data_IF_045523872871
#
_entry.id   IF_045523872871
#
_cell.length_a   1.000
_cell.length_b   1.000
_cell.length_c   1.000
_cell.angle_alpha   90.00
_cell.angle_beta   90.00
_cell.angle_gamma   90.00
#
_symmetry.space_group_name_H-M   'P 1'
#
loop_
_entity.id
_entity.type
_entity.pdbx_description
1 polymer ?
#
# COMPACT_ATOMS: atom_id res chain seq x y z
N UNK A 1 -7.98 53.63 1.24
CA UNK A 1 -8.98 52.43 1.47
C UNK A 1 -7.98 51.61 0.61
N UNK A 2 -6.82 50.73 1.30
CA UNK A 2 -6.41 49.98 0.57
C UNK A 2 -7.11 48.19 0.36
N UNK A 3 -6.68 47.38 -0.86
CA UNK A 3 -7.81 46.49 -1.17
C UNK A 3 -6.62 45.40 -0.38
N UNK A 4 -7.31 44.34 0.49
CA UNK A 4 -5.76 43.54 0.72
C UNK A 4 -5.84 42.61 -0.26
N UNK A 5 -4.76 42.23 -0.14
CA UNK A 5 -4.20 41.18 -1.42
C UNK A 5 -4.83 39.70 -1.25
N UNK A 6 -5.57 39.21 -1.56
CA UNK A 6 -5.80 37.71 -2.01
C UNK A 6 -5.01 36.95 -2.68
N UNK A 7 -3.93 36.74 -2.37
CA UNK A 7 -2.62 35.71 -2.66
C UNK A 7 -3.24 34.11 -1.45
N UNK A 8 -4.21 33.36 -1.91
CA UNK A 8 -4.17 32.18 -1.37
C UNK A 8 -2.73 31.63 -1.08
N UNK A 9 -2.73 31.07 0.14
CA UNK A 9 -0.86 30.62 0.35
C UNK A 9 -0.76 29.45 -0.44
N UNK A 10 0.28 29.88 -1.21
CA UNK A 10 0.55 28.72 -2.32
C UNK A 10 0.99 27.26 -1.67
N UNK A 11 1.15 26.59 -0.57
CA UNK A 11 1.26 26.01 0.31
C UNK A 11 -0.52 24.80 0.04
N UNK A 12 -1.73 25.06 -0.23
CA UNK A 12 -2.87 24.97 0.18
C UNK A 12 -2.96 23.99 -1.30
N UNK A 13 -2.88 24.79 -2.43
CA UNK A 13 -2.85 24.08 -3.65
C UNK A 13 -1.86 22.63 -3.80
N UNK A 14 -0.88 23.23 -3.52
CA UNK A 14 0.48 22.53 -3.68
C UNK A 14 0.36 21.21 -2.60
N UNK A 15 -0.03 20.89 -1.72
CA UNK A 15 -0.48 19.65 -0.72
C UNK A 15 -1.92 19.24 -1.79
N UNK A 16 -2.67 19.56 -2.43
CA UNK A 16 -3.68 19.49 -2.93
C UNK A 16 -3.20 18.35 -4.14
N UNK A 17 -2.35 19.05 -4.97
CA UNK A 17 -1.95 18.19 -6.03
C UNK A 17 -1.24 17.00 -5.89
N UNK A 18 0.20 16.88 -4.87
CA UNK A 18 0.51 16.22 -3.99
C UNK A 18 -0.67 14.72 -3.47
N UNK A 19 -1.47 14.83 -2.73
CA UNK A 19 -2.67 14.79 -2.10
C UNK A 19 -3.30 13.64 -3.77
N UNK A 20 -3.83 14.49 -4.75
CA UNK A 20 -4.10 14.19 -5.93
C UNK A 20 -3.85 13.16 -6.04
N UNK A 21 -2.24 13.68 -6.74
CA UNK A 21 -1.18 11.82 -7.59
C UNK A 21 -1.12 11.21 -7.27
N UNK A 22 -1.36 11.12 -5.36
CA UNK A 22 -1.27 9.80 -4.68
C UNK A 22 -2.13 8.64 -4.29
N UNK A 23 -3.22 9.75 -4.39
CA UNK A 23 -5.06 9.07 -3.82
C UNK A 23 -4.99 8.12 -5.70
N UNK A 24 -5.01 9.14 -6.99
CA UNK A 24 -4.66 8.53 -8.03
C UNK A 24 -3.94 7.40 -8.17
N UNK A 25 -2.69 7.28 -7.74
CA UNK A 25 -1.84 6.35 -7.89
C UNK A 25 -2.17 4.91 -7.11
N UNK A 26 -2.65 4.68 -6.03
CA UNK A 26 -3.93 4.20 -5.40
C UNK A 26 -5.08 3.67 -5.24
N UNK A 27 -5.88 4.32 -5.99
CA UNK A 27 -6.88 4.33 -6.47
C UNK A 27 -7.07 3.70 -7.98
N UNK A 28 -5.77 3.45 -8.46
CA UNK A 28 -5.63 3.05 -9.96
C UNK A 28 -5.38 1.30 -9.73
N UNK A 29 -4.17 1.43 -8.61
CA UNK A 29 -3.72 -0.02 -7.97
C UNK A 29 -5.41 -0.56 -7.71
N UNK A 30 -6.32 0.25 -6.85
CA UNK A 30 -7.23 -0.35 -6.07
C UNK A 30 -8.00 -0.57 -7.40
N UNK A 31 -8.41 -0.13 -8.25
CA UNK A 31 -9.54 -0.14 -9.18
C UNK A 31 -9.00 -1.19 -10.27
N UNK A 32 -7.87 -1.22 -10.64
CA UNK A 32 -7.40 -2.14 -11.18
C UNK A 32 -6.78 -3.51 -10.73
N UNK A 33 -6.31 -3.87 -9.75
CA UNK A 33 -6.82 -4.66 -8.66
C UNK A 33 -7.83 -5.61 -8.42
N UNK A 34 -8.85 -4.33 -8.23
CA UNK A 34 -10.70 -4.84 -7.58
C UNK A 34 -11.04 -5.38 -8.91
N UNK A 35 -10.93 -5.31 -9.74
CA UNK A 35 -11.82 -5.57 -11.25
C UNK A 35 -11.43 -6.99 -11.53
N UNK A 36 -10.13 -7.49 -11.55
CA UNK A 36 -9.62 -8.46 -11.84
C UNK A 36 -10.16 -9.23 -10.83
N UNK A 37 -9.72 -8.68 -9.30
CA UNK A 37 -10.11 -9.71 -8.38
C UNK A 37 -11.05 -10.15 -8.15
N UNK A 38 -12.19 -9.30 -8.53
CA UNK A 38 -13.76 -9.15 -8.07
C UNK A 38 -14.36 -10.45 -9.45
N UNK A 39 -13.47 -10.14 -10.36
CA UNK A 39 -13.85 -10.88 -11.64
C UNK A 39 -13.93 -12.43 -11.21
N UNK A 40 -12.70 -13.03 -10.71
CA UNK A 40 -12.18 -14.50 -10.13
C UNK A 40 -13.06 -14.17 -8.68
N UNK A 41 -13.59 -13.78 -7.71
CA UNK A 41 -13.96 -13.96 -7.28
C UNK A 41 -15.69 -13.80 -7.17
N UNK A 42 -16.32 -13.46 -8.27
CA UNK A 42 -18.38 -13.58 -8.88
C UNK A 42 -17.81 -14.83 -8.96
N UNK A 43 -17.06 -15.37 -9.96
CA UNK A 43 -16.89 -17.15 -10.26
C UNK A 43 -16.56 -17.82 -9.26
N UNK A 44 -16.26 -17.66 -7.85
CA UNK A 44 -16.07 -18.53 -6.89
C UNK A 44 -17.12 -18.31 -6.48
N UNK A 45 -17.97 -17.60 -6.14
CA UNK A 45 -19.27 -16.96 -4.76
C UNK A 45 -20.16 -17.80 -4.37
N UNK A 46 -20.22 -19.30 -5.63
CA UNK A 46 -20.84 -19.84 -5.32
C UNK A 46 -20.36 -21.21 -3.83
N UNK A 47 -18.91 -21.45 -4.00
CA UNK A 47 -18.43 -22.22 -2.72
C UNK A 47 -18.00 -21.75 -2.06
N UNK A 48 -17.68 -21.78 -0.56
CA UNK A 48 -17.02 -20.94 0.36
C UNK A 48 -15.82 -21.40 0.27
N UNK A 49 -15.64 -22.18 0.24
CA UNK A 49 -13.95 -23.15 0.65
C UNK A 49 -13.56 -22.66 -0.54
N UNK A 50 -13.69 -22.75 -1.88
CA UNK A 50 -13.05 -22.28 -2.62
C UNK A 50 -12.87 -20.88 -3.12
N UNK A 51 -13.68 -19.98 -2.44
CA UNK A 51 -13.35 -18.45 -2.29
C UNK A 51 -12.26 -18.31 -1.09
N UNK A 52 -12.54 -19.29 -0.03
CA UNK A 52 -11.40 -18.86 0.86
C UNK A 52 -9.75 -19.38 0.65
N UNK A 53 -10.07 -20.03 -0.09
CA UNK A 53 -8.70 -20.76 -0.81
C UNK A 53 -8.02 -19.79 -1.87
N UNK A 54 -8.78 -19.64 -2.93
CA UNK A 54 -8.40 -18.39 -4.08
C UNK A 54 -8.39 -16.97 -3.51
N UNK A 55 -8.77 -16.90 -2.67
CA UNK A 55 -9.41 -15.20 -1.72
C UNK A 55 -7.78 -15.47 -1.14
N UNK A 56 -7.44 -16.24 -0.24
CA UNK A 56 -6.16 -16.25 0.64
C UNK A 56 -4.88 -16.40 -0.28
N UNK A 57 -5.08 -16.99 -1.59
CA UNK A 57 -3.93 -16.73 -2.79
C UNK A 57 -3.76 -15.48 -3.15
N UNK A 58 -4.63 -15.15 -3.76
CA UNK A 58 -4.90 -13.50 -4.47
C UNK A 58 -4.25 -12.53 -3.87
N UNK A 59 -5.21 -12.31 -2.31
CA UNK A 59 -4.83 -11.46 -1.12
C UNK A 59 -2.78 -11.60 -1.17
N UNK A 60 -3.03 -12.83 -0.95
CA UNK A 60 -1.11 -12.68 -0.13
C UNK A 60 -0.32 -12.38 -1.25
N UNK A 61 -0.85 -12.91 -2.61
CA UNK A 61 0.41 -12.66 -3.58
C UNK A 61 -0.01 -11.03 -3.99
N UNK A 62 -1.05 -10.56 -4.03
CA UNK A 62 -1.07 -8.86 -4.16
C UNK A 62 -0.71 -7.96 -2.99
N UNK A 63 -0.77 -8.75 -1.44
CA UNK A 63 0.35 -8.25 -0.83
C UNK A 63 1.93 -7.92 -0.96
N UNK A 64 1.93 -9.36 -1.37
CA UNK A 64 3.46 -9.56 -1.68
C UNK A 64 3.88 -8.33 -2.71
N UNK A 65 3.16 -8.26 -3.77
CA UNK A 65 3.80 -6.81 -5.14
C UNK A 65 3.00 -5.84 -4.58
N UNK A 66 2.26 -5.24 -3.67
CA UNK A 66 1.73 -3.80 -3.43
C UNK A 66 2.89 -3.39 -2.14
N UNK A 67 2.76 -4.15 -0.92
CA UNK A 67 3.39 -3.67 0.54
C UNK A 67 4.30 -3.04 0.04
N UNK A 68 5.74 -3.73 -0.61
CA UNK A 68 6.89 -3.62 -0.91
C UNK A 68 7.36 -1.98 -1.60
N UNK A 69 6.02 -1.91 -2.53
CA UNK A 69 6.02 -0.66 -3.81
C UNK A 69 5.72 0.31 -2.76
N UNK A 70 4.48 0.08 -1.92
CA UNK A 70 4.27 1.13 -1.05
C UNK A 70 5.12 1.55 0.18
N UNK A 71 6.22 0.55 0.68
CA UNK A 71 6.86 0.93 1.73
C UNK A 71 8.02 1.27 0.94
N UNK A 72 8.73 1.20 -0.35
CA UNK A 72 10.04 1.01 -1.10
C UNK A 72 9.89 2.94 -1.23
N UNK A 73 8.35 3.54 -2.19
CA UNK A 73 8.12 4.68 -1.93
C UNK A 73 8.09 5.40 -0.63
N UNK A 74 7.70 4.58 0.33
CA UNK A 74 8.15 5.79 1.83
C UNK A 74 9.37 5.88 2.08
N UNK A 75 10.37 4.63 1.79
CA UNK A 75 11.49 4.86 2.38
C UNK A 75 12.20 6.51 1.51
N UNK A 76 11.62 6.03 0.07
CA UNK A 76 12.87 7.50 -0.82
C UNK A 76 12.17 8.07 -1.15
N UNK A 77 10.90 8.65 -0.57
CA UNK A 77 10.03 10.22 -1.10
C UNK A 77 10.59 11.34 -0.02
N UNK A 78 11.84 10.96 0.75
CA UNK A 78 12.44 12.18 1.19
C UNK A 78 13.43 12.97 -0.19
N UNK A 79 13.71 11.71 -0.64
CA UNK A 79 15.23 12.21 -1.89
C UNK A 79 14.32 12.39 -2.71
N UNK A 80 13.25 11.74 -3.13
CA UNK A 80 12.47 11.92 -4.51
C UNK A 80 11.78 13.11 -4.43
N UNK A 81 11.33 13.41 -3.61
CA UNK A 81 10.09 14.66 -3.45
C UNK A 81 10.96 16.37 -3.92
N UNK A 82 11.78 16.15 -3.01
CA UNK A 82 12.75 17.64 -3.52
C UNK A 82 12.77 17.37 -4.82
N UNK A 83 13.96 16.46 -5.31
CA UNK A 83 13.74 16.32 -7.27
C UNK A 83 13.12 16.80 -7.88
N UNK A 84 12.08 15.81 -7.26
CA UNK A 84 10.87 16.23 -8.53
C UNK A 84 9.97 17.66 -8.50
N UNK A 85 9.69 17.72 -7.17
CA UNK A 85 9.25 18.95 -6.86
C UNK A 85 9.61 20.07 -6.78
N UNK A 86 11.22 20.69 -6.30
CA UNK A 86 12.05 21.79 -6.23
C UNK A 86 12.38 21.68 -4.63
N UNK A 87 12.84 22.76 -4.31
CA UNK A 87 13.42 23.33 -3.03
C UNK A 87 11.96 23.49 -2.04
N UNK A 88 11.90 23.44 -0.95
CA UNK A 88 9.86 23.86 -0.14
C UNK A 88 9.21 23.15 -0.18
N UNK A 89 9.65 21.67 -0.22
CA UNK A 89 8.42 20.82 -0.50
C UNK A 89 8.89 19.91 1.05
N UNK A 90 9.88 20.39 1.68
CA UNK A 90 9.98 18.88 2.64
C UNK A 90 8.75 18.66 3.55
N UNK A 91 8.12 19.49 3.91
CA UNK A 91 6.89 19.10 4.52
C UNK A 91 5.79 17.87 3.61
N UNK A 92 6.21 18.43 2.60
CA UNK A 92 4.88 17.48 1.32
C UNK A 92 5.82 15.96 1.75
N UNK A 93 6.61 16.15 1.67
CA UNK A 93 7.68 14.79 2.09
C UNK A 93 7.15 13.94 3.05
N UNK A 94 6.91 14.40 4.39
CA UNK A 94 6.67 13.41 5.81
C UNK A 94 5.02 13.28 5.07
N UNK A 95 4.72 14.01 4.37
CA UNK A 95 3.04 13.75 4.16
C UNK A 95 3.00 11.99 3.21
N UNK A 96 3.79 12.70 2.28
CA UNK A 96 3.99 11.10 0.83
C UNK A 96 4.32 9.76 1.66
N UNK A 97 5.51 10.33 3.04
CA UNK A 97 6.05 8.93 3.59
C UNK A 97 4.85 8.10 4.27
N UNK A 98 4.05 9.47 4.79
CA UNK A 98 2.52 8.60 5.80
C UNK A 98 1.81 7.95 4.95
N UNK A 99 1.46 8.63 3.55
CA UNK A 99 0.39 8.19 3.16
C UNK A 99 0.95 7.39 2.36
N UNK A 100 2.15 6.97 1.72
CA UNK A 100 2.31 5.47 1.14
C UNK A 100 2.67 4.53 2.32
N UNK A 101 3.14 4.59 3.87
CA UNK A 101 3.07 3.76 4.91
C UNK A 101 1.63 3.56 4.80
N UNK A 102 0.41 4.34 5.13
CA UNK A 102 -1.05 4.14 5.03
C UNK A 102 -1.77 2.84 3.98
N UNK A 103 -0.75 3.38 2.56
CA UNK A 103 -1.60 2.56 1.19
C UNK A 103 -0.42 1.11 1.38
N UNK A 104 0.35 0.97 1.90
CA UNK A 104 0.78 -0.36 2.12
C UNK A 104 0.38 -1.08 2.85
N UNK A 105 -0.63 -0.74 4.16
CA UNK A 105 -1.67 -1.11 5.11
C UNK A 105 -2.84 -1.46 4.35
N UNK A 106 -3.70 -0.37 3.99
CA UNK A 106 -4.62 -0.52 3.17
C UNK A 106 -5.07 -1.08 2.12
N UNK A 107 -4.17 -0.86 1.21
CA UNK A 107 -4.48 -1.41 0.05
C UNK A 107 -4.11 -2.85 -0.08
N UNK A 108 -3.55 -3.75 0.00
CA UNK A 108 -3.92 -5.40 0.54
C UNK A 108 -4.89 -5.55 1.16
N UNK A 109 -5.26 -5.25 2.38
CA UNK A 109 -6.39 -5.20 3.06
C UNK A 109 -7.69 -5.10 2.83
N UNK A 110 -7.93 -4.01 1.69
CA UNK A 110 -8.70 -3.58 0.91
C UNK A 110 -9.13 -4.75 -0.07
N UNK A 111 -8.21 -5.80 -0.38
CA UNK A 111 -9.06 -6.80 -1.34
C UNK A 111 -9.84 -7.81 -0.37
N UNK A 112 -9.61 -7.84 0.78
CA UNK A 112 -10.97 -8.26 1.50
C UNK A 112 -12.08 -7.95 1.65
N UNK A 113 -12.43 -6.86 1.57
CA UNK A 113 -13.65 -5.96 1.40
C UNK A 113 -14.33 -6.19 -0.53
N UNK A 114 -13.12 -6.76 -1.12
CA UNK A 114 -13.65 -7.02 -2.66
C UNK A 114 -13.87 -8.49 -2.79
N UNK A 115 -13.82 -9.10 -1.82
CA UNK A 115 -13.97 -10.55 -1.64
C UNK A 115 -15.34 -10.83 -0.57
N UNK A 116 -15.95 -9.71 -0.11
CA UNK A 116 -16.83 -9.55 0.80
C UNK A 116 -18.19 -9.11 0.28
N UNK A 117 -17.90 -8.08 -0.68
CA UNK A 117 -18.71 -7.50 -1.67
C UNK A 117 -18.99 -8.94 -2.65
N UNK A 118 -18.20 -9.56 -3.01
CA UNK A 118 -18.62 -10.71 -4.20
C UNK A 118 -19.34 -11.68 -3.45
N UNK A 119 -19.60 -11.96 -2.30
CA UNK A 119 -20.45 -12.35 -1.33
C UNK A 119 -21.93 -11.78 -0.73
N UNK A 120 -22.40 -10.78 -1.78
CA UNK A 120 -23.21 -9.94 -1.50
C UNK A 120 -23.17 -9.52 -0.02
N UNK A 121 -22.34 -9.32 0.52
CA UNK A 121 -22.31 -8.97 1.62
C UNK A 121 -21.46 -7.20 1.41
N UNK A 122 -21.46 -6.32 0.86
CA UNK A 122 -21.23 -4.95 0.79
C UNK A 122 -21.18 -3.65 2.01
N UNK A 123 -21.85 -4.68 3.11
CA UNK A 123 -22.64 -3.48 3.98
C UNK A 123 -21.03 -3.88 5.27
N UNK A 124 -20.15 -4.50 4.91
CA UNK A 124 -19.05 -4.43 5.56
C UNK A 124 -17.97 -3.64 5.16
N UNK A 125 -17.69 -3.36 3.72
CA UNK A 125 -17.08 -2.25 3.46
C UNK A 125 -17.42 -0.88 3.62
N UNK A 126 -18.78 -0.80 3.62
CA UNK A 126 -19.51 0.30 4.35
C UNK A 126 -19.46 0.97 5.75
N UNK A 127 -19.59 -0.62 6.74
CA UNK A 127 -18.95 -0.05 8.20
C UNK A 127 -17.95 0.32 8.31
N UNK A 128 -17.00 -0.31 7.40
CA UNK A 128 -15.17 0.21 7.16
C UNK A 128 -15.00 1.20 6.77
N UNK A 129 -15.96 1.94 6.28
CA UNK A 129 -15.70 3.34 5.36
C UNK A 129 -16.09 4.55 6.70
N UNK A 130 -17.23 4.24 7.08
CA UNK A 130 -17.38 4.59 8.35
C UNK A 130 -16.50 4.92 9.28
N UNK A 131 -16.43 4.13 10.00
CA UNK A 131 -15.00 3.88 11.03
C UNK A 131 -13.67 4.17 10.66
N UNK A 132 -13.56 4.16 9.50
CA UNK A 132 -12.26 4.70 8.70
C UNK A 132 -12.55 6.01 9.10
N UNK A 133 -13.48 6.75 8.36
CA UNK A 133 -14.17 8.27 8.10
C UNK A 133 -13.89 8.59 10.20
N UNK A 134 -14.48 8.42 11.10
CA UNK A 134 -14.47 8.57 12.56
C UNK A 134 -12.82 8.75 12.67
N UNK A 135 -12.58 7.69 12.66
CA UNK A 135 -10.52 6.98 12.81
C UNK A 135 -10.27 8.46 12.76
N UNK A 136 -10.72 8.90 11.34
CA UNK A 136 -9.51 9.80 10.57
C UNK A 136 -9.92 11.34 11.26
N UNK A 137 -11.13 11.42 11.47
CA UNK A 137 -11.54 12.64 12.16
C UNK A 137 -10.98 12.70 13.90
N UNK A 138 -11.22 11.46 14.30
CA UNK A 138 -10.60 11.85 15.62
C UNK A 138 -8.70 12.14 15.92
N UNK A 139 -8.23 11.46 14.71
CA UNK A 139 -6.47 11.00 14.59
C UNK A 139 -6.39 13.01 14.17
N UNK A 140 -7.40 13.62 13.24
CA UNK A 140 -6.93 14.49 12.85
C UNK A 140 -7.26 15.84 13.57
N UNK A 141 -8.21 15.65 14.49
CA UNK A 141 -8.26 16.73 15.95
C UNK A 141 -7.68 16.61 16.92
N UNK A 142 -6.97 15.07 17.34
CA UNK A 142 -6.79 14.49 17.86
C UNK A 142 -4.75 14.99 18.14
N UNK A 143 -4.13 15.24 16.71
CA UNK A 143 -2.94 15.38 16.14
C UNK A 143 -3.27 16.62 15.60
N UNK A 144 -3.49 17.95 15.83
CA UNK A 144 -4.14 19.25 15.10
C UNK A 144 -2.80 19.68 15.43
N UNK A 145 -2.15 19.75 16.73
CA UNK A 145 -1.16 20.18 17.11
C UNK A 145 0.35 19.93 16.60
N UNK A 146 0.54 18.81 15.06
CA UNK A 146 1.36 18.66 14.85
C UNK A 146 1.47 19.44 13.46
N UNK A 147 1.13 20.20 12.94
CA UNK A 147 1.04 20.81 11.92
C UNK A 147 0.53 19.84 10.44
N UNK A 148 1.33 20.08 9.27
CA UNK A 148 1.14 19.34 8.14
C UNK A 148 1.12 17.47 8.19
N UNK A 149 1.63 17.69 9.24
CA UNK A 149 2.11 15.79 9.50
C UNK A 149 0.68 14.98 10.01
N UNK A 150 -0.14 16.09 10.82
CA UNK A 150 -0.70 15.40 11.28
C UNK A 150 -2.06 14.84 10.16
N UNK A 151 -1.96 15.33 9.17
CA UNK A 151 -3.02 14.68 8.02
C UNK A 151 -2.52 13.54 7.36
N UNK A 152 -1.30 13.03 7.84
CA UNK A 152 -0.36 11.86 7.13
C UNK A 152 -0.46 10.94 8.51
N UNK A 153 -0.62 11.33 9.31
CA UNK A 153 -0.90 10.55 10.45
C UNK A 153 -2.54 9.77 10.70
N UNK A 154 -3.44 10.95 10.38
CA UNK A 154 -4.78 10.68 10.83
C UNK A 154 -5.31 9.64 9.63
N UNK A 155 -4.37 9.69 9.02
CA UNK A 155 -4.66 8.65 7.21
C UNK A 155 -3.68 7.33 7.94
N UNK A 156 -3.07 6.88 8.33
CA UNK A 156 -2.16 5.85 9.20
C UNK A 156 -3.45 5.66 10.06
N UNK A 157 -3.52 6.38 10.98
CA UNK A 157 -4.50 5.82 12.04
C UNK A 157 -5.97 5.20 11.20
N UNK A 158 -6.44 5.67 10.31
CA UNK A 158 -7.45 5.16 9.05
C UNK A 158 -7.39 4.14 9.10
N UNK A 159 -6.80 4.35 8.13
CA UNK A 159 -6.01 2.93 7.54
C UNK A 159 -5.73 1.21 8.22
N UNK A 160 -5.03 1.75 9.59
CA UNK A 160 -4.82 0.25 10.18
C UNK A 160 -6.40 0.44 10.92
N UNK A 161 -6.74 0.77 11.16
CA UNK A 161 -8.28 0.18 11.70
C UNK A 161 -9.05 -0.48 10.64
N UNK A 162 -9.11 0.50 9.42
CA UNK A 162 -9.75 -0.33 8.63
C UNK A 162 -9.32 -1.59 7.89
N UNK A 163 -7.52 -1.73 8.02
CA UNK A 163 -7.13 -3.44 7.51
C UNK A 163 -7.46 -3.79 9.17
N UNK A 164 -7.42 -3.39 10.42
CA UNK A 164 -8.04 -4.39 11.75
C UNK A 164 -9.28 -4.77 11.13
N UNK A 165 -9.95 -3.60 10.89
CA UNK A 165 -11.61 -4.27 10.56
C UNK A 165 -11.62 -5.71 9.93
N UNK A 166 -10.70 -5.72 8.65
CA UNK A 166 -10.89 -6.43 7.26
C UNK A 166 -10.53 -8.03 7.99
N UNK A 167 -8.97 -8.08 9.15
CA UNK A 167 -8.93 -8.78 9.57
C UNK A 167 -9.52 -9.43 10.36
N UNK A 168 -10.19 -8.70 11.20
CA UNK A 168 -10.53 -9.03 12.56
C UNK A 168 -12.03 -8.87 12.66
N UNK A 169 -13.14 -8.75 11.65
CA UNK A 169 -14.47 -8.96 11.87
C UNK A 169 -14.65 -10.57 12.04
N UNK A 170 -15.57 -10.67 13.03
CA UNK A 170 -16.54 -11.96 12.92
C UNK A 170 -17.39 -11.74 12.14
N UNK A 171 -17.48 -12.63 11.19
CA UNK A 171 -18.96 -12.58 10.38
C UNK A 171 -19.29 -13.85 10.47
N UNK A 172 -20.83 -13.43 10.81
CA UNK A 172 -21.67 -14.96 11.21
C UNK A 172 -21.79 -15.58 9.48
N UNK A 173 -21.76 -16.59 9.59
CA UNK A 173 -21.54 -17.42 8.03
C UNK A 173 -20.66 -17.15 7.08
N UNK A 174 -19.20 -16.63 7.42
CA UNK A 174 -18.32 -16.34 6.94
C UNK A 174 -17.06 -17.66 7.03
N UNK A 175 -16.94 -18.61 6.49
CA UNK A 175 -16.18 -19.51 6.97
C UNK A 175 -14.53 -19.41 6.94
N UNK A 176 -14.17 -18.07 6.52
CA UNK A 176 -12.45 -17.15 6.50
C UNK A 176 -12.21 -16.76 7.97
N UNK A 177 -11.52 -17.81 8.56
CA UNK A 177 -10.93 -17.75 9.81
C UNK A 177 -9.88 -16.54 10.21
N UNK A 178 -9.91 -15.52 11.12
CA UNK A 178 -8.92 -14.21 10.77
C UNK A 178 -7.70 -14.78 10.94
N UNK A 179 -7.22 -15.06 11.58
CA UNK A 179 -6.14 -15.95 11.70
C UNK A 179 -5.53 -16.73 10.12
N UNK A 180 -5.93 -16.66 9.24
CA UNK A 180 -5.40 -16.93 8.18
C UNK A 180 -5.66 -15.61 7.31
N UNK A 181 -6.58 -14.71 7.46
CA UNK A 181 -6.71 -13.60 6.96
C UNK A 181 -5.08 -12.66 7.49
N UNK A 182 -4.96 -12.78 8.71
CA UNK A 182 -3.89 -11.94 9.13
C UNK A 182 -2.67 -12.75 8.34
N UNK A 183 -2.59 -14.04 8.19
CA UNK A 183 -1.61 -15.33 7.85
C UNK A 183 -0.87 -14.94 6.60
N UNK A 184 -2.20 -14.46 5.30
CA UNK A 184 -1.85 -13.98 4.21
C UNK A 184 -1.10 -12.67 3.90
N UNK A 185 -1.47 -11.60 5.48
CA UNK A 185 -0.60 -10.22 4.61
C UNK A 185 0.77 -10.37 5.89
N UNK A 186 0.54 -11.26 6.59
CA UNK A 186 1.94 -10.95 7.68
C UNK A 186 2.94 -11.10 7.05
N UNK A 187 2.94 -12.14 6.00
CA UNK A 187 4.13 -12.16 5.46
C UNK A 187 4.93 -11.15 4.76
N UNK A 188 3.74 -10.87 3.92
CA UNK A 188 4.31 -8.94 2.47
C UNK A 188 4.87 -8.30 4.22
N UNK A 189 3.48 -7.45 5.05
CA UNK A 189 4.16 -6.90 5.69
C UNK A 189 5.48 -6.73 6.41
N UNK A 190 6.23 -8.29 6.73
CA UNK A 190 7.03 -8.33 7.75
C UNK A 190 8.22 -8.20 6.62
N UNK A 191 8.27 -8.74 5.54
CA UNK A 191 9.40 -9.07 4.83
C UNK A 191 9.49 -7.09 3.96
N UNK A 192 8.31 -6.68 4.00
CA UNK A 192 8.58 -5.05 3.47
C UNK A 192 9.02 -4.22 4.89
N UNK A 193 8.36 -4.39 5.57
CA UNK A 193 8.54 -3.52 6.70
C UNK A 193 10.50 -3.79 6.97
N UNK A 194 10.78 -5.15 6.59
CA UNK A 194 12.13 -5.22 7.16
C UNK A 194 12.88 -5.08 5.99
N UNK A 195 12.50 -4.72 4.66
CA UNK A 195 13.24 -3.65 3.61
C UNK A 195 12.87 -2.05 3.38
N UNK A 196 12.07 -1.97 4.04
CA UNK A 196 11.81 -0.52 4.55
C UNK A 196 13.03 0.14 5.57
N UNK A 197 13.27 -0.99 6.74
CA UNK A 197 13.94 -0.62 7.45
C UNK A 197 15.21 -0.31 7.21
N UNK A 198 15.83 -1.55 6.36
CA UNK A 198 16.95 -1.45 5.87
C UNK A 198 17.31 -0.37 4.76
N UNK A 199 16.57 -0.26 4.20
CA UNK A 199 16.73 1.08 3.52
C UNK A 199 16.43 2.86 3.54
N UNK A 200 15.44 2.72 5.06
CA UNK A 200 15.92 3.58 5.89
C UNK A 200 17.27 3.56 6.71
N UNK A 201 17.68 2.73 7.00
CA UNK A 201 19.18 2.76 7.86
C UNK A 201 20.57 3.09 6.77
N UNK A 202 20.05 2.51 5.65
CA UNK A 202 21.36 2.66 4.11
C UNK A 202 21.39 4.40 3.77
N UNK A 203 19.87 4.92 4.17
CA UNK A 203 19.73 6.47 3.48
C UNK A 203 20.75 7.17 4.86
N UNK A 204 21.04 6.80 5.86
CA UNK A 204 21.21 7.06 6.90
C UNK A 204 22.87 7.17 6.55
N UNK A 205 23.37 5.82 6.12
CA UNK A 205 24.54 5.49 6.04
C UNK A 205 25.27 6.65 4.48
N UNK A 206 24.50 6.84 3.55
CA UNK A 206 25.30 6.68 2.23
C UNK A 206 24.93 8.21 1.99
N UNK A 207 25.86 9.09 2.28
CA UNK A 207 26.30 10.12 2.00
C UNK A 207 26.74 10.12 0.86
N UNK A 208 25.95 10.44 -0.16
CA UNK A 208 26.22 10.97 -1.84
C UNK A 208 26.25 12.11 -1.95
N UNK A 209 26.89 13.11 -2.59
CA UNK A 209 26.91 14.03 -3.08
C UNK A 209 25.99 14.65 -4.22
N UNK A 210 25.38 13.47 -4.93
CA UNK A 210 24.35 14.09 -6.30
C UNK A 210 23.07 12.99 -5.61
N UNK A 211 22.28 13.60 -5.64
CA UNK A 211 20.99 13.34 -4.93
C UNK A 211 20.30 12.11 -5.83
N UNK A 212 20.39 12.19 -7.24
CA UNK A 212 19.99 11.12 -8.20
C UNK A 212 20.74 9.89 -7.93
N UNK A 213 22.44 9.89 -7.67
CA UNK A 213 22.71 8.79 -7.29
C UNK A 213 22.26 8.26 -5.86
N UNK A 214 21.74 8.85 -5.25
CA UNK A 214 21.46 8.22 -4.05
C UNK A 214 20.40 7.31 -4.16
N UNK A 215 19.39 8.13 -4.76
CA UNK A 215 17.68 7.44 -5.14
C UNK A 215 17.87 5.92 -6.09
N UNK A 216 19.05 6.18 -7.09
CA UNK A 216 19.25 5.17 -7.59
C UNK A 216 19.93 3.89 -6.49
N UNK A 217 20.90 4.34 -5.54
CA UNK A 217 21.17 3.19 -4.71
C UNK A 217 20.34 2.80 -4.01
N UNK A 218 19.15 4.00 -2.99
CA UNK A 218 18.15 3.26 -2.55
C UNK A 218 17.29 2.43 -3.01
N UNK A 219 17.03 2.79 -4.51
CA UNK A 219 15.90 1.71 -5.16
C UNK A 219 16.40 0.24 -5.47
N UNK A 220 17.93 0.66 -5.99
CA UNK A 220 18.34 -0.71 -5.83
C UNK A 220 19.11 -1.51 -5.33
N UNK A 221 18.95 -0.80 -3.86
CA UNK A 221 19.46 -1.71 -2.43
C UNK A 221 17.94 -2.23 -2.06
N UNK A 222 17.03 -1.43 -2.50
CA UNK A 222 15.72 -1.59 -1.75
C UNK A 222 15.10 -2.91 -2.58
N UNK A 223 15.16 -3.07 -3.95
CA UNK A 223 14.94 -4.15 -4.81
C UNK A 223 15.54 -5.36 -4.53
N UNK A 224 16.83 -5.20 -4.30
CA UNK A 224 17.35 -6.09 -4.18
C UNK A 224 17.32 -6.98 -2.35
N UNK A 225 17.13 -6.71 -1.48
CA UNK A 225 16.93 -6.67 -0.19
C UNK A 225 15.48 -7.30 -0.46
N UNK A 226 14.33 -7.04 -0.90
CA UNK A 226 13.03 -7.46 -1.01
C UNK A 226 13.54 -8.71 -1.61
N UNK A 227 13.98 -9.04 -2.45
CA UNK A 227 14.22 -9.99 -3.70
C UNK A 227 15.02 -10.96 -2.86
N UNK A 228 15.91 -10.45 -1.95
CA UNK A 228 16.80 -11.32 -1.24
C UNK A 228 15.74 -11.83 -0.01
N UNK A 229 15.33 -11.26 0.94
CA UNK A 229 14.25 -11.63 1.90
C UNK A 229 13.24 -12.80 1.70
N UNK A 230 13.18 -12.20 0.14
CA UNK A 230 11.56 -13.12 -0.11
C UNK A 230 12.13 -14.58 -0.54
N UNK A 231 13.42 -14.62 -1.33
CA UNK A 231 14.09 -15.65 -1.62
C UNK A 231 14.68 -16.30 -0.52
N UNK A 232 14.89 -15.89 0.67
CA UNK A 232 15.46 -16.13 2.06
C UNK A 232 14.04 -17.36 2.66
N UNK A 233 12.71 -16.33 3.21
CA UNK A 233 12.10 -16.95 3.97
C UNK A 233 10.24 -17.15 3.06
N UNK A 234 9.98 -16.95 1.66
CA UNK A 234 9.33 -17.09 1.62
C UNK A 234 9.60 -17.60 -0.09
N UNK A 235 10.58 -18.54 0.26
CA UNK A 235 10.93 -19.81 -1.52
C UNK A 235 9.66 -19.93 -2.13
N UNK A 236 8.75 -20.64 -1.44
CA UNK A 236 7.67 -21.63 -2.24
C UNK A 236 6.71 -20.15 -2.36
N UNK A 237 6.58 -19.13 -2.20
CA UNK A 237 5.63 -18.10 -2.46
C UNK A 237 5.98 -17.46 -3.58
N UNK A 238 7.42 -16.74 -3.68
CA UNK A 238 8.71 -16.51 -4.46
C UNK A 238 8.38 -17.57 -6.05
N UNK A 239 8.96 -19.03 -6.03
CA UNK A 239 8.88 -19.66 -7.01
C UNK A 239 7.57 -19.31 -7.49
N UNK A 240 6.60 -19.02 -6.99
CA UNK A 240 5.02 -19.27 -7.54
C UNK A 240 4.93 -17.35 -8.31
N UNK A 241 5.46 -16.62 -7.60
CA UNK A 241 5.36 -15.51 -8.08
C UNK A 241 5.97 -15.19 -9.29
N UNK A 242 7.53 -16.13 -9.59
CA UNK A 242 8.30 -16.15 -10.37
C UNK A 242 7.81 -17.04 -11.84
N UNK A 243 6.79 -17.90 -11.75
CA UNK A 243 6.12 -18.78 -12.54
C UNK A 243 5.42 -17.49 -13.33
N UNK A 244 4.77 -16.90 -12.94
CA UNK A 244 3.68 -16.22 -13.16
C UNK A 244 4.60 -14.74 -13.76
N UNK A 245 5.88 -14.65 -14.19
CA UNK A 245 6.47 -13.34 -14.47
C UNK A 245 6.35 -14.12 -16.58
N UNK A 246 6.36 -12.81 -17.26
CA UNK A 246 6.16 -13.39 -18.46
C UNK A 246 7.63 -13.83 -19.33
N UNK A 247 8.21 -13.58 -18.07
CA UNK A 247 9.66 -14.52 -18.54
C UNK A 247 9.55 -15.70 -19.05
N UNK A 248 9.07 -16.62 -17.97
CA UNK A 248 8.87 -18.03 -17.94
C UNK A 248 7.95 -18.48 -19.44
N UNK A 249 6.86 -17.67 -19.63
CA UNK A 249 5.89 -18.01 -20.86
C UNK A 249 6.76 -17.68 -22.01
N UNK A 250 7.72 -16.60 -22.20
CA UNK A 250 8.48 -16.87 -23.50
C UNK A 250 8.99 -18.23 -23.57
N UNK A 251 9.56 -18.68 -22.44
CA UNK A 251 10.34 -19.95 -22.34
C UNK A 251 9.63 -21.48 -22.64
N UNK A 252 8.00 -21.26 -22.41
CA UNK A 252 7.42 -22.68 -22.55
C UNK A 252 6.67 -22.58 -24.09
N UNK A 253 6.72 -21.15 -24.51
CA UNK A 253 6.18 -20.82 -25.47
C UNK A 253 7.10 -20.76 -26.62
N UNK A 254 8.56 -22.14 -26.70
CA UNK A 254 9.13 -22.22 -28.03
C UNK A 254 8.73 -23.38 -29.10
N UNK A 255 7.73 -23.47 -29.98
CA UNK A 255 7.29 -24.55 -30.33
C UNK A 255 8.69 -25.37 -30.82
N UNK A 256 8.79 -26.57 -30.60
CA UNK A 256 10.48 -27.07 -30.94
C UNK A 256 9.88 -27.33 -32.60
N UNK A 257 11.20 -27.05 -33.02
CA UNK A 257 11.63 -26.83 -34.01
C UNK A 257 12.20 -28.19 -34.46
#
# INVERSE_FOLDING_TARGET
>A
MTRPDRRAPKSRIVSWLGWAGLDAVSRMALMTGSTVVFTFFARAGRDAGELRRLGGQVVAQSALVTTPIFVGMAAVAPVLLPLVAGPGWDDAAQIAVCLSVASAIAVPAGLFFTAFSSQARPEFNLYSLVVDLFAVMLALTGFAWLRPISVGLSRIAGDSIRALFAIGLPMKDFDWPRRERFAALAPAWLLAGAMGASVALLHRIVATQTPIAQLAILIAAGVAIYLGLLAIFARRRAAFLLAYLPISQLRAGRPAA
#
